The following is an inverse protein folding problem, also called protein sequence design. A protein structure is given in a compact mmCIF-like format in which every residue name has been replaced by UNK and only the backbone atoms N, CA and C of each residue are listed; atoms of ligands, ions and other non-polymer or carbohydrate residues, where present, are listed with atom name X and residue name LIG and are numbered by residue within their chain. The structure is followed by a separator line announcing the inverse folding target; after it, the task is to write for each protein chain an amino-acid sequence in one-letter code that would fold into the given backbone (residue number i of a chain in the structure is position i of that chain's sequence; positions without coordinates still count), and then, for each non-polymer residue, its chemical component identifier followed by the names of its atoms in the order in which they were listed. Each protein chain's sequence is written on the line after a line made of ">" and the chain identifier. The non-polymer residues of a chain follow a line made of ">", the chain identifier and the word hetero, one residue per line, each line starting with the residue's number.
data_IF_170760776529
#
_entry.id   IF_170760776529
#
_cell.length_a   1.000
_cell.length_b   1.000
_cell.length_c   1.000
_cell.angle_alpha   90.00
_cell.angle_beta   90.00
_cell.angle_gamma   90.00
#
_symmetry.space_group_name_H-M   'P 1'
#
loop_
_entity.id
_entity.type
_entity.pdbx_description
1 polymer ?
#
# COMPACT_ATOMS: atom_id res chain seq x y z
N UNK A 1 -31.89 11.32 -15.18
CA UNK A 1 -31.06 11.75 -13.47
C UNK A 1 -31.28 10.56 -12.61
N UNK A 2 -32.96 10.49 -12.29
CA UNK A 2 -33.18 9.38 -11.63
C UNK A 2 -32.95 8.09 -11.66
N UNK A 3 -32.40 7.79 -12.66
CA UNK A 3 -31.85 6.39 -12.93
C UNK A 3 -30.86 6.10 -12.02
N UNK A 4 -29.99 7.16 -12.48
CA UNK A 4 -28.49 6.71 -11.83
C UNK A 4 -28.72 7.24 -9.85
N UNK A 5 -29.49 7.59 -9.67
CA UNK A 5 -29.76 8.25 -8.26
C UNK A 5 -30.20 6.74 -7.48
N UNK A 6 -30.98 6.14 -7.78
CA UNK A 6 -31.44 4.93 -7.21
C UNK A 6 -30.37 3.28 -7.51
N UNK A 7 -29.64 3.81 -8.12
CA UNK A 7 -28.21 2.66 -8.49
C UNK A 7 -26.98 2.63 -7.58
N UNK A 8 -26.91 4.38 -7.28
CA UNK A 8 -25.67 4.59 -6.09
C UNK A 8 -26.65 3.27 -4.40
N UNK A 9 -24.85 3.39 -4.27
CA UNK A 9 -25.56 2.93 -2.56
C UNK A 9 -24.29 2.87 -1.64
N UNK A 10 -24.48 3.65 -0.86
CA UNK A 10 -22.89 4.34 0.28
C UNK A 10 -22.38 2.96 0.93
N UNK A 11 -23.14 1.80 1.15
CA UNK A 11 -23.10 0.70 1.56
C UNK A 11 -22.34 -0.08 0.58
N UNK A 12 -22.67 -0.07 -0.52
CA UNK A 12 -21.70 -0.54 -1.62
C UNK A 12 -20.37 0.00 -1.64
N UNK A 13 -20.53 1.37 -2.10
CA UNK A 13 -19.04 2.03 -1.85
C UNK A 13 -18.05 1.87 -0.43
N UNK A 14 -18.93 1.79 0.77
CA UNK A 14 -17.84 1.63 2.09
C UNK A 14 -17.42 0.42 1.73
N UNK A 15 -17.97 -0.41 1.36
CA UNK A 15 -17.36 -2.11 1.32
C UNK A 15 -16.66 -2.10 -0.01
N UNK A 16 -16.81 -1.39 -0.62
CA UNK A 16 -15.25 -1.83 -1.71
C UNK A 16 -14.36 -0.97 -1.04
N UNK A 17 -14.71 0.29 -0.33
CA UNK A 17 -13.20 0.94 0.47
C UNK A 17 -12.43 0.20 1.09
N UNK A 18 -13.61 -0.24 1.97
CA UNK A 18 -13.14 -1.47 3.13
C UNK A 18 -12.38 -2.74 2.90
N UNK A 19 -13.11 -3.55 1.47
CA UNK A 19 -12.05 -4.08 0.44
C UNK A 19 -10.63 -3.86 0.17
N UNK A 20 -10.16 -2.92 -0.75
CA UNK A 20 -9.84 -2.52 -0.81
C UNK A 20 -8.59 -1.55 -0.24
N UNK A 21 -8.92 -1.14 0.95
CA UNK A 21 -7.82 -0.80 2.23
C UNK A 21 -6.66 -1.85 3.00
N UNK A 22 -7.54 -3.06 2.67
CA UNK A 22 -6.45 -4.26 3.13
C UNK A 22 -4.95 -4.60 2.32
N UNK A 23 -4.93 -3.92 1.14
CA UNK A 23 -3.92 -4.08 0.27
C UNK A 23 -2.82 -2.86 1.20
N UNK A 24 -1.75 -3.24 1.45
CA UNK A 24 -0.24 -1.99 1.16
C UNK A 24 -0.03 -1.54 -0.18
N UNK A 25 -0.77 -0.96 -0.21
CA UNK A 25 -1.00 0.12 -1.86
C UNK A 25 0.56 1.12 -2.61
N UNK A 26 1.23 0.79 -1.70
CA UNK A 26 2.73 1.65 -2.07
C UNK A 26 3.45 0.64 -3.43
N UNK A 27 3.27 2.00 -4.38
CA UNK A 27 3.62 1.67 -6.09
C UNK A 27 4.67 1.58 -6.17
N UNK A 28 5.13 0.18 -6.97
CA UNK A 28 6.49 -0.05 -7.54
C UNK A 28 6.72 -1.88 -6.86
N UNK A 29 6.58 -2.31 -6.06
CA UNK A 29 6.45 -3.37 -5.39
C UNK A 29 6.58 -4.64 -6.51
N UNK A 30 6.23 -4.30 -7.49
CA UNK A 30 6.40 -5.24 -8.59
C UNK A 30 5.77 -6.83 -8.50
N UNK A 31 6.19 -7.97 -8.86
CA UNK A 31 4.96 -9.01 -9.04
C UNK A 31 5.01 -9.54 -7.37
N UNK A 32 3.97 -10.06 -6.83
CA UNK A 32 3.46 -10.44 -5.73
C UNK A 32 3.45 -9.66 -4.66
N UNK A 33 3.77 -8.07 -4.78
CA UNK A 33 3.00 -7.16 -4.57
C UNK A 33 1.40 -6.51 -3.89
N UNK A 34 1.27 -6.13 -2.71
CA UNK A 34 -0.13 -6.16 -2.53
C UNK A 34 -1.52 -5.00 -3.73
N UNK A 35 -0.36 -4.28 -3.96
CA UNK A 35 -0.74 -2.94 -5.09
C UNK A 35 -1.16 -4.11 -6.07
N UNK A 36 -0.48 -4.85 -6.78
CA UNK A 36 -0.53 -5.35 -7.79
C UNK A 36 -1.68 -6.41 -7.34
N UNK A 37 -1.77 -7.07 -6.51
CA UNK A 37 -2.81 -8.31 -6.10
C UNK A 37 -4.04 -7.06 -6.05
N UNK A 38 -4.05 -5.99 -5.13
CA UNK A 38 -5.14 -4.95 -5.52
C UNK A 38 -5.91 -4.64 -6.67
N UNK A 39 -5.14 -4.84 -8.01
CA UNK A 39 -5.11 -3.71 -8.98
C UNK A 39 -5.80 -5.16 -9.99
N UNK A 40 -5.24 -6.78 -9.90
CA UNK A 40 -6.12 -7.80 -9.90
C UNK A 40 -7.69 -7.75 -9.26
N UNK A 41 -7.50 -7.93 -8.10
CA UNK A 41 -8.53 -7.63 -7.14
C UNK A 41 -9.59 -6.91 -7.98
N UNK A 42 -9.26 -5.51 -8.35
CA UNK A 42 -10.20 -4.43 -8.77
C UNK A 42 -10.77 -5.09 -10.04
N UNK A 43 -10.10 -5.40 -11.30
CA UNK A 43 -9.73 -6.12 -12.27
C UNK A 43 -11.35 -6.98 -12.69
N UNK A 44 -11.26 -7.71 -11.10
CA UNK A 44 -12.24 -8.85 -11.01
C UNK A 44 -13.33 -8.25 -11.00
N UNK A 45 -13.48 -7.63 -9.97
CA UNK A 45 -14.98 -7.05 -9.38
C UNK A 45 -15.16 -5.66 -10.46
N UNK A 46 -15.02 -5.25 -11.13
CA UNK A 46 -15.20 -4.76 -12.40
C UNK A 46 -15.85 -5.72 -13.64
N UNK A 47 -15.40 -6.68 -13.35
CA UNK A 47 -15.75 -7.43 -14.48
C UNK A 47 -17.01 -8.33 -13.96
N UNK A 48 -17.06 -8.57 -12.76
CA UNK A 48 -18.45 -9.17 -12.13
C UNK A 48 -19.70 -8.08 -12.33
N UNK A 49 -19.43 -6.62 -12.14
CA UNK A 49 -20.57 -5.78 -12.49
C UNK A 49 -20.53 -5.40 -14.12
N UNK A 50 -19.87 -6.67 -14.57
CA UNK A 50 -20.15 -6.58 -16.13
C UNK A 50 -19.19 -5.60 -17.04
N UNK A 51 -18.29 -4.84 -16.37
CA UNK A 51 -17.48 -4.58 -17.46
C UNK A 51 -16.62 -5.18 -18.22
N UNK A 52 -16.12 -5.12 -19.94
CA UNK A 52 -15.93 -6.16 -20.57
C UNK A 52 -14.53 -5.63 -20.80
N UNK A 53 -14.44 -4.47 -21.41
CA UNK A 53 -12.73 -3.79 -21.32
C UNK A 53 -11.91 -3.72 -20.38
N UNK A 54 -11.05 -4.43 -19.83
CA UNK A 54 -10.54 -3.67 -18.59
C UNK A 54 -9.10 -4.42 -18.79
N UNK A 55 -8.38 -3.17 -19.16
CA UNK A 55 -6.88 -3.31 -19.53
C UNK A 55 -5.73 -3.15 -18.35
N UNK A 56 -5.09 -3.99 -17.80
CA UNK A 56 -4.24 -3.55 -17.12
C UNK A 56 -2.69 -3.37 -17.58
N UNK A 57 -2.45 -1.99 -17.74
CA UNK A 57 -1.11 -1.49 -18.34
C UNK A 57 0.27 -1.67 -17.05
N UNK A 58 1.21 -2.48 -17.50
CA UNK A 58 2.08 -2.45 -17.01
C UNK A 58 3.40 -1.45 -17.09
N UNK A 59 4.03 -0.67 -16.12
CA UNK A 59 5.71 0.31 -16.48
C UNK A 59 6.62 -0.29 -15.34
N UNK A 60 7.55 -0.21 -16.15
CA UNK A 60 8.87 -0.44 -15.63
C UNK A 60 9.09 0.55 -13.66
N UNK A 61 9.12 0.30 -12.58
CA UNK A 61 9.60 1.36 -12.08
C UNK A 61 11.38 0.55 -11.32
N UNK A 62 12.05 0.83 -11.79
CA UNK A 62 13.47 0.75 -11.44
C UNK A 62 14.77 1.50 -11.37
N UNK A 63 13.85 3.31 -10.80
CA UNK A 63 14.36 4.25 -10.31
C UNK A 63 15.48 4.41 -11.65
N UNK A 64 14.99 4.33 -13.02
CA UNK A 64 15.79 4.75 -14.30
C UNK A 64 15.06 5.17 -15.41
N UNK A 65 13.76 4.11 -15.70
CA UNK A 65 13.13 4.72 -16.82
C UNK A 65 12.45 6.27 -16.63
N UNK A 66 12.47 6.61 -18.20
CA UNK A 66 12.04 7.97 -17.35
C UNK A 66 10.51 7.68 -18.66
N UNK A 67 9.68 8.12 -17.98
CA UNK A 67 8.20 8.60 -18.28
C UNK A 67 8.05 9.73 -18.78
N UNK A 68 8.00 10.50 -19.99
CA UNK A 68 8.30 11.77 -20.35
C UNK A 68 9.09 12.35 -19.64
N UNK A 69 8.61 13.43 -18.58
CA UNK A 69 9.87 14.20 -17.70
C UNK A 69 10.09 13.44 -16.54
N UNK A 70 9.78 12.64 -15.91
CA UNK A 70 9.87 12.00 -14.77
C UNK A 70 10.31 10.85 -14.93
N UNK A 71 11.13 10.50 -13.94
CA UNK A 71 12.02 9.12 -13.64
C UNK A 71 11.19 8.54 -12.92
N UNK A 72 11.08 6.90 -13.04
CA UNK A 72 10.67 5.62 -12.55
C UNK A 72 10.69 6.10 -10.98
N UNK A 73 9.86 5.47 -9.64
CA UNK A 73 10.45 5.36 -8.64
C UNK A 73 10.99 3.99 -8.88
N UNK A 74 11.88 4.27 -8.05
CA UNK A 74 12.78 2.52 -7.55
C UNK A 74 11.47 1.83 -6.96
N UNK A 75 11.57 0.47 -7.37
CA UNK A 75 10.21 -0.19 -6.88
C UNK A 75 10.62 -0.61 -5.13
N UNK A 76 9.29 -0.57 -4.62
CA UNK A 76 9.65 -0.86 -3.04
C UNK A 76 8.49 -2.42 -2.75
N UNK A 77 9.04 -2.89 -2.00
CA UNK A 77 7.95 -3.95 -1.22
C UNK A 77 8.28 -4.25 0.23
N UNK A 78 7.60 -4.76 0.78
CA UNK A 78 7.46 -5.08 2.24
C UNK A 78 7.51 -6.35 2.40
N UNK A 79 8.62 -7.70 2.83
CA UNK A 79 8.53 -8.67 3.37
C UNK A 79 7.75 -9.01 4.97
N UNK A 80 8.23 -8.32 5.72
CA UNK A 80 7.72 -8.18 7.01
C UNK A 80 8.72 -6.86 7.26
N UNK A 81 7.69 -6.56 8.98
CA UNK A 81 8.41 -5.34 9.51
C UNK A 81 7.88 -5.36 10.88
N UNK A 82 8.97 -5.41 11.78
CA UNK A 82 8.36 -5.39 13.35
C UNK A 82 9.41 -4.18 14.31
N UNK A 83 8.46 -3.41 15.27
CA UNK A 83 9.29 -2.74 16.14
C UNK A 83 8.60 -3.53 17.88
N UNK A 84 9.84 -3.74 18.36
CA UNK A 84 9.85 -4.70 19.87
C UNK A 84 10.27 -3.36 20.72
N UNK A 85 9.75 -2.96 21.84
CA UNK A 85 10.33 -2.55 23.27
C UNK A 85 10.71 -3.77 23.46
N UNK A 86 12.39 -3.66 24.10
CA UNK A 86 13.16 -4.34 24.86
C UNK A 86 13.21 -4.47 26.09
N UNK A 87 13.45 -2.89 26.42
CA UNK A 87 13.56 -2.24 28.31
C UNK A 87 12.76 -1.12 28.02
N UNK A 88 11.96 -1.42 29.07
CA UNK A 88 12.19 -1.90 30.30
C UNK A 88 11.23 -3.25 30.06
N UNK A 89 10.51 -4.16 29.56
CA UNK A 89 9.99 -4.91 29.12
C UNK A 89 9.54 -5.47 27.84
N UNK A 90 10.19 -6.71 27.24
CA UNK A 90 9.30 -7.05 25.88
C UNK A 90 8.30 -6.73 25.55
N UNK A 91 8.35 -5.89 24.62
CA UNK A 91 6.54 -6.19 23.90
C UNK A 91 6.81 -5.55 22.59
N UNK A 92 5.63 -5.92 21.83
CA UNK A 92 5.54 -5.82 20.45
C UNK A 92 4.81 -4.60 20.60
N UNK A 93 5.09 -3.30 19.58
CA UNK A 93 4.17 -2.34 19.63
C UNK A 93 4.32 -2.21 18.03
N UNK A 94 4.60 -2.31 17.37
CA UNK A 94 3.87 -2.61 16.06
C UNK A 94 4.31 -3.46 14.79
N UNK A 95 3.50 -3.87 14.11
CA UNK A 95 3.80 -5.05 13.41
C UNK A 95 2.94 -4.75 11.67
N UNK A 96 3.88 -4.95 10.46
CA UNK A 96 3.31 -4.56 9.30
C UNK A 96 2.14 -5.61 8.72
N UNK A 97 1.94 -6.84 8.99
CA UNK A 97 0.41 -8.00 8.70
C UNK A 97 -0.52 -6.96 9.17
N UNK A 98 -0.18 -6.72 10.75
CA UNK A 98 -1.22 -6.21 11.26
C UNK A 98 -1.68 -4.76 10.95
N UNK A 99 -0.89 -3.65 10.80
CA UNK A 99 -1.29 -2.98 10.43
C UNK A 99 -0.04 -1.82 9.32
N UNK A 100 -0.10 -2.12 8.28
CA UNK A 100 0.43 -1.79 7.27
C UNK A 100 0.64 0.16 7.30
N UNK A 101 0.16 0.86 7.49
CA UNK A 101 0.14 1.96 8.21
C UNK A 101 1.38 2.30 8.83
N UNK A 102 2.00 1.34 9.39
CA UNK A 102 3.06 1.37 10.37
C UNK A 102 4.09 1.51 10.27
N UNK A 103 4.43 0.90 9.20
CA UNK A 103 5.83 1.11 8.24
C UNK A 103 5.69 2.84 7.65
N UNK A 104 7.34 3.17 7.20
CA UNK A 104 6.97 4.45 6.49
C UNK A 104 7.67 4.17 5.47
N UNK A 105 6.69 4.67 4.20
CA UNK A 105 7.12 3.98 2.86
C UNK A 105 8.49 4.10 2.11
N UNK A 106 9.09 3.03 1.68
CA UNK A 106 10.65 3.36 0.63
C UNK A 106 11.51 3.22 2.37
N UNK A 107 11.05 3.46 3.33
CA UNK A 107 11.96 2.88 4.35
C UNK A 107 13.48 1.75 3.75
N UNK A 108 14.39 2.20 4.11
CA UNK A 108 15.64 1.09 3.93
C UNK A 108 15.14 -0.12 5.22
N UNK A 109 15.35 -1.28 4.32
CA UNK A 109 15.60 -2.44 5.60
C UNK A 109 16.52 -2.82 5.98
N UNK A 110 16.45 -2.90 7.54
CA UNK A 110 17.52 -3.09 8.63
C UNK A 110 16.53 -3.93 9.72
N UNK A 111 17.57 -4.50 10.80
CA UNK A 111 17.69 -4.85 11.93
C UNK A 111 18.50 -4.42 12.72
N UNK A 112 18.14 -3.34 13.50
CA UNK A 112 18.69 -2.67 14.47
C UNK A 112 18.24 -2.47 16.01
N UNK A 113 18.47 -2.46 17.23
CA UNK A 113 18.35 -2.26 18.67
C UNK A 113 19.15 -0.93 18.94
N UNK A 114 18.14 0.06 19.55
CA UNK A 114 18.73 1.25 20.14
C UNK A 114 17.66 2.05 20.95
N UNK A 115 18.63 2.99 21.75
CA UNK A 115 17.62 3.93 22.26
C UNK A 115 16.75 4.84 21.73
N UNK A 116 15.60 4.97 22.34
CA UNK A 116 14.82 6.14 22.02
C UNK A 116 15.12 7.35 22.28
N UNK A 117 15.48 8.52 21.68
CA UNK A 117 16.08 9.66 22.16
C UNK A 117 14.61 10.24 21.01
N UNK A 118 14.44 11.69 21.69
CA UNK A 118 13.28 12.16 21.77
C UNK A 118 14.03 14.12 20.82
N UNK A 119 13.86 14.03 19.48
CA UNK A 119 14.42 14.77 18.83
C UNK A 119 13.56 16.27 18.33
N UNK A 120 12.77 16.50 19.13
CA UNK A 120 11.44 17.17 19.27
C UNK A 120 10.47 17.58 17.62
N UNK A 121 10.94 18.17 16.72
CA UNK A 121 9.72 18.55 15.65
C UNK A 121 10.71 17.65 14.70
N UNK A 122 11.66 17.04 14.60
CA UNK A 122 12.64 16.68 13.51
C UNK A 122 13.05 17.65 12.31
N UNK A 123 12.94 18.62 12.81
CA UNK A 123 13.84 19.84 11.75
C UNK A 123 14.71 19.89 12.12
N UNK A 124 15.84 19.88 10.66
CA UNK A 124 17.22 20.49 10.28
C UNK A 124 16.96 22.45 10.13
#
# INVERSE_FOLDING_TARGET
>A
MDIIRNEVSGERAWDMVAKISRFHRIRGGGEGSDYNRCVEYLAKELNKIGLKEITIKKYRADGFKKYFLWRSLVGWRVKEAELWMVEPRRELLARFSDQAVSLMPYSQGAEVESEVIYVGKGKS
#
